data_IF_957804107227
#
_entry.id   IF_957804107227
#
_cell.length_a   1.000
_cell.length_b   1.000
_cell.length_c   1.000
_cell.angle_alpha   90.00
_cell.angle_beta   90.00
_cell.angle_gamma   90.00
#
_symmetry.space_group_name_H-M   'P 1'
#
loop_
_entity.id
_entity.type
_entity.pdbx_description
1 polymer ?
#
# COMPACT_ATOMS: atom_id res chain seq x y z
N UNK A 1 61.48 21.64 -37.36
CA UNK A 1 60.26 21.66 -37.54
C UNK A 1 59.31 20.45 -37.08
N UNK A 2 58.72 20.15 -35.65
CA UNK A 2 57.42 21.23 -35.10
C UNK A 2 56.47 20.14 -35.23
N UNK A 3 55.93 20.44 -34.17
CA UNK A 3 54.45 19.60 -33.57
C UNK A 3 54.94 18.11 -33.70
N UNK A 4 55.11 18.07 -32.05
CA UNK A 4 53.74 17.53 -31.01
C UNK A 4 52.54 17.05 -31.24
N UNK A 5 52.44 15.71 -30.24
CA UNK A 5 51.51 15.35 -29.38
C UNK A 5 51.77 14.14 -28.52
N UNK A 6 52.16 14.81 -27.34
CA UNK A 6 51.72 13.95 -26.08
C UNK A 6 51.13 12.55 -25.92
N UNK A 7 51.62 11.75 -24.97
CA UNK A 7 51.43 10.43 -24.15
C UNK A 7 50.23 10.88 -23.21
N UNK A 8 49.02 10.01 -22.95
CA UNK A 8 48.65 9.71 -21.83
C UNK A 8 47.98 8.17 -22.40
N UNK A 9 48.72 7.32 -21.36
CA UNK A 9 48.11 6.03 -21.38
C UNK A 9 46.71 6.19 -20.22
N UNK A 10 45.64 6.15 -21.15
CA UNK A 10 44.31 6.15 -20.52
C UNK A 10 43.76 5.00 -20.41
N UNK A 11 43.99 4.46 -19.08
CA UNK A 11 43.64 3.13 -18.59
C UNK A 11 41.72 3.47 -19.27
N UNK A 12 42.07 1.65 -19.47
CA UNK A 12 40.57 1.54 -19.58
C UNK A 12 40.04 1.45 -18.46
N UNK A 13 39.27 2.34 -17.66
CA UNK A 13 38.44 2.08 -16.60
C UNK A 13 37.83 1.36 -17.51
N UNK A 14 37.74 -0.53 -17.29
CA UNK A 14 36.41 -1.02 -17.13
C UNK A 14 35.18 -0.57 -16.26
N UNK A 15 34.21 0.13 -16.69
CA UNK A 15 33.14 0.63 -16.30
C UNK A 15 32.75 -0.79 -15.70
N UNK A 16 33.18 -0.51 -14.23
CA UNK A 16 32.02 -1.55 -12.81
C UNK A 16 30.80 -1.06 -13.24
N UNK A 17 29.63 -1.63 -14.18
CA UNK A 17 28.54 -1.42 -13.59
C UNK A 17 27.85 -2.76 -13.65
N UNK A 18 28.51 -3.32 -12.71
CA UNK A 18 27.39 -4.68 -12.37
C UNK A 18 26.61 -4.23 -11.37
N UNK A 19 25.89 -3.73 -11.57
CA UNK A 19 25.06 -3.34 -10.35
C UNK A 19 23.61 -3.78 -10.43
N UNK A 20 23.74 -5.43 -10.23
CA UNK A 20 22.38 -5.82 -9.86
C UNK A 20 21.75 -5.71 -8.87
N UNK A 21 20.74 -4.77 -9.09
CA UNK A 21 20.38 -4.22 -7.73
C UNK A 21 18.98 -5.38 -6.98
N UNK A 22 19.13 -5.33 -6.15
CA UNK A 22 18.50 -6.04 -5.09
C UNK A 22 16.97 -5.61 -4.89
N UNK A 23 16.15 -5.50 -5.81
CA UNK A 23 14.87 -4.82 -6.08
C UNK A 23 13.91 -5.38 -4.63
N UNK A 24 14.18 -6.63 -4.34
CA UNK A 24 13.45 -6.51 -3.03
C UNK A 24 13.86 -6.14 -1.52
N UNK A 25 15.22 -6.51 -1.21
CA UNK A 25 15.53 -5.14 -0.63
C UNK A 25 15.63 -3.69 -0.64
N UNK A 26 15.94 -3.25 -1.88
CA UNK A 26 15.14 -1.86 -1.98
C UNK A 26 13.86 -0.91 -1.73
N UNK A 27 13.40 -2.62 -1.67
CA UNK A 27 11.12 -2.24 -1.81
C UNK A 27 11.31 -2.22 -0.22
N UNK A 28 12.13 -3.13 0.45
CA UNK A 28 12.13 -3.72 1.70
C UNK A 28 12.88 -2.42 2.92
N UNK A 29 13.85 -1.55 2.22
CA UNK A 29 14.29 -0.47 2.51
C UNK A 29 13.78 0.38 2.77
N UNK A 30 12.75 0.69 1.63
CA UNK A 30 12.12 1.67 1.23
C UNK A 30 11.09 1.96 2.57
N UNK A 31 10.22 0.76 2.66
CA UNK A 31 9.27 0.55 3.25
C UNK A 31 9.93 0.63 4.86
N UNK A 32 10.74 0.33 5.44
CA UNK A 32 11.64 0.70 6.32
C UNK A 32 11.77 2.57 7.19
N UNK A 33 12.47 3.00 5.79
CA UNK A 33 13.01 4.23 5.23
C UNK A 33 11.37 5.09 6.35
N UNK A 34 9.88 4.81 5.21
CA UNK A 34 8.59 5.33 5.35
C UNK A 34 8.28 5.66 6.91
N UNK A 35 8.76 3.88 7.89
CA UNK A 35 8.62 3.34 8.85
C UNK A 35 8.93 4.75 9.71
N UNK A 36 10.12 4.55 9.62
CA UNK A 36 11.07 5.41 10.60
C UNK A 36 10.89 6.58 10.65
N UNK A 37 10.19 7.62 9.52
CA UNK A 37 9.75 8.64 9.30
C UNK A 37 8.69 9.16 9.91
N UNK A 38 7.61 8.21 9.85
CA UNK A 38 6.42 8.53 9.80
C UNK A 38 6.43 8.69 11.63
N UNK A 39 7.07 7.25 12.40
CA UNK A 39 7.27 6.82 13.56
C UNK A 39 8.23 7.51 14.30
N UNK A 40 8.98 8.81 13.95
CA UNK A 40 9.38 10.05 14.62
C UNK A 40 8.27 10.98 14.93
N UNK A 41 7.66 11.07 13.80
CA UNK A 41 6.49 12.02 14.03
C UNK A 41 5.77 11.70 14.88
N UNK A 42 5.09 10.22 14.79
CA UNK A 42 3.86 9.76 15.49
C UNK A 42 3.90 8.24 16.00
N UNK A 43 4.73 7.90 17.12
CA UNK A 43 5.48 6.54 17.64
C UNK A 43 4.28 5.70 17.33
N UNK A 44 3.23 5.90 17.28
CA UNK A 44 1.55 4.73 17.19
C UNK A 44 0.95 5.19 15.25
N UNK A 45 2.12 5.41 14.59
CA UNK A 45 1.67 5.43 13.35
C UNK A 45 1.72 3.90 12.56
N UNK A 46 0.64 3.66 12.32
CA UNK A 46 0.60 2.35 11.21
C UNK A 46 1.02 2.06 10.27
N UNK A 47 1.87 1.20 9.91
CA UNK A 47 2.16 0.75 8.05
C UNK A 47 2.04 -0.62 7.77
N UNK A 48 1.28 -0.55 6.76
CA UNK A 48 0.50 -1.59 6.09
C UNK A 48 1.30 -1.88 4.92
N UNK A 49 1.96 -2.37 4.12
CA UNK A 49 2.10 -2.97 2.85
C UNK A 49 1.07 -4.24 2.45
N UNK A 50 0.52 -3.64 1.03
CA UNK A 50 -0.63 -4.51 0.46
C UNK A 50 0.22 -5.28 -0.59
N UNK A 51 0.01 -6.63 -0.79
CA UNK A 51 0.50 -7.26 -1.57
C UNK A 51 1.79 -7.92 -1.81
N UNK A 52 2.25 -8.14 -2.35
CA UNK A 52 4.24 -8.01 -2.20
C UNK A 52 4.96 -9.00 -1.25
N UNK A 53 3.67 -9.80 -0.48
CA UNK A 53 3.98 -10.49 0.75
C UNK A 53 5.39 -11.11 1.01
N UNK A 54 5.66 -11.91 0.20
CA UNK A 54 7.46 -12.40 -0.13
C UNK A 54 8.31 -11.32 0.42
N UNK A 55 7.77 -9.97 0.72
CA UNK A 55 9.04 -9.44 1.09
C UNK A 55 9.41 -9.42 2.69
N UNK A 56 8.22 -10.00 3.05
CA UNK A 56 8.28 -10.89 4.69
C UNK A 56 9.49 -11.66 4.90
N UNK A 57 10.08 -12.17 3.92
CA UNK A 57 11.01 -13.80 4.01
C UNK A 57 11.99 -12.79 2.90
N UNK A 58 13.67 -13.54 3.18
CA UNK A 58 14.65 -13.10 2.71
C UNK A 58 15.13 -14.90 2.12
N UNK A 59 15.09 -14.68 0.76
CA UNK A 59 15.82 -15.99 0.26
C UNK A 59 17.49 -15.82 0.42
N UNK A 60 17.89 -17.26 1.19
CA UNK A 60 19.20 -17.28 0.48
C UNK A 60 19.48 -18.84 -0.06
N UNK A 61 20.25 -19.24 -0.76
CA UNK A 61 20.42 -20.32 -1.44
C UNK A 61 20.04 -22.04 -1.14
N UNK A 62 19.68 -21.64 0.56
CA UNK A 62 19.82 -22.76 1.71
C UNK A 62 18.75 -22.69 2.22
N UNK A 63 18.08 -21.32 2.40
CA UNK A 63 16.92 -21.21 3.34
C UNK A 63 15.96 -19.87 3.39
N UNK A 64 15.17 -20.07 3.51
CA UNK A 64 14.33 -18.55 3.49
C UNK A 64 14.07 -18.36 5.03
N UNK A 65 14.48 -17.13 5.15
CA UNK A 65 14.49 -16.96 6.92
C UNK A 65 13.61 -15.38 6.87
N UNK A 66 13.03 -15.26 8.24
CA UNK A 66 12.07 -14.22 7.82
C UNK A 66 13.23 -12.92 7.98
N UNK A 67 12.37 -11.93 7.09
CA UNK A 67 13.59 -10.33 6.56
C UNK A 67 12.78 -9.78 8.02
N UNK A 68 13.59 -10.08 9.22
CA UNK A 68 13.09 -9.54 10.46
C UNK A 68 13.02 -7.78 11.02
N UNK A 69 13.84 -7.07 10.00
CA UNK A 69 13.94 -5.59 10.04
C UNK A 69 13.55 -5.15 9.24
N UNK A 70 12.21 -5.71 7.95
CA UNK A 70 11.06 -5.21 7.47
C UNK A 70 10.21 -5.40 8.22
N UNK A 71 9.89 -6.71 9.03
CA UNK A 71 9.07 -7.24 9.49
C UNK A 71 8.73 -6.33 11.02
N UNK A 72 9.70 -5.80 11.16
CA UNK A 72 9.63 -4.46 12.88
C UNK A 72 9.56 -2.90 12.46
N UNK A 73 9.56 -3.05 11.43
CA UNK A 73 9.60 -1.45 10.81
C UNK A 73 7.49 -1.54 10.38
N UNK A 74 7.04 -3.18 9.87
CA UNK A 74 5.68 -2.90 9.99
C UNK A 74 4.59 -3.76 10.44
N UNK A 75 2.89 -2.84 10.92
CA UNK A 75 1.95 -3.47 11.96
C UNK A 75 1.26 -4.44 11.22
N UNK A 76 1.13 -4.51 9.81
CA UNK A 76 0.06 -5.41 9.59
C UNK A 76 1.11 -6.08 7.96
N UNK A 77 0.41 -6.95 7.16
CA UNK A 77 0.23 -7.29 5.94
C UNK A 77 -0.85 -7.48 5.46
N UNK A 78 -0.80 -6.44 4.27
CA UNK A 78 -2.19 -6.81 3.53
C UNK A 78 -1.86 -7.35 2.39
N UNK A 79 -3.34 -8.29 1.74
CA UNK A 79 -3.63 -9.67 0.96
C UNK A 79 -4.75 -9.08 -0.03
N UNK A 80 -4.76 -9.00 -1.13
CA UNK A 80 -6.15 -8.48 -2.15
C UNK A 80 -6.19 -10.18 -2.81
N UNK A 81 -7.49 -10.31 -2.84
CA UNK A 81 -7.57 -11.33 -3.76
C UNK A 81 -7.39 -13.10 -3.03
N UNK A 82 -7.24 -13.15 -1.93
CA UNK A 82 -6.85 -14.15 -1.43
C UNK A 82 -7.76 -15.94 -1.44
N UNK A 83 -9.17 -15.44 -1.01
CA UNK A 83 -9.82 -16.44 -1.33
C UNK A 83 -10.78 -15.63 -2.52
N UNK A 84 -10.93 -15.10 -3.07
CA UNK A 84 -11.96 -14.59 -4.21
C UNK A 84 -11.77 -13.25 -4.71
N UNK A 85 -11.76 -12.95 -6.11
CA UNK A 85 -11.68 -12.33 -6.94
C UNK A 85 -10.53 -12.49 -8.13
N UNK A 86 -9.46 -13.87 -8.08
CA UNK A 86 -8.69 -14.13 -8.81
C UNK A 86 -9.38 -15.18 -9.86
N UNK A 87 -9.43 -15.13 -10.80
CA UNK A 87 -8.62 -14.33 -11.95
C UNK A 87 -9.83 -12.89 -12.01
N UNK A 88 -10.71 -13.14 -11.52
CA UNK A 88 -11.55 -12.28 -11.96
C UNK A 88 -12.37 -12.00 -10.61
N UNK A 89 -13.28 -10.78 -10.62
CA UNK A 89 -14.37 -10.66 -9.64
C UNK A 89 -15.23 -11.65 -9.34
N UNK A 90 -15.74 -12.44 -8.22
CA UNK A 90 -16.63 -13.09 -8.36
C UNK A 90 -15.98 -14.81 -8.32
N UNK A 91 -14.22 -15.12 -8.63
CA UNK A 91 -14.16 -16.04 -8.96
C UNK A 91 -13.30 -16.33 -7.59
N UNK A 92 -13.07 -17.79 -7.30
CA UNK A 92 -12.30 -18.32 -6.20
C UNK A 92 -10.81 -18.23 -7.02
N UNK A 93 -10.18 -18.14 -5.82
CA UNK A 93 -8.87 -17.58 -6.38
C UNK A 93 -8.22 -19.33 -6.29
N UNK A 94 -7.18 -19.82 -7.42
CA UNK A 94 -7.10 -20.73 -7.60
C UNK A 94 -6.12 -21.33 -6.23
N UNK A 95 -6.67 -22.62 -5.81
CA UNK A 95 -5.76 -23.53 -5.03
C UNK A 95 -4.18 -23.50 -4.10
N UNK A 96 -3.77 -23.45 -5.58
CA UNK A 96 -1.94 -23.20 -5.49
C UNK A 96 -1.47 -21.58 -5.10
N UNK A 97 -2.14 -20.90 -5.82
CA UNK A 97 -1.88 -19.07 -5.20
C UNK A 97 -2.50 -18.95 -4.20
N UNK A 98 -3.59 -19.79 -3.34
CA UNK A 98 -4.11 -19.35 -1.92
C UNK A 98 -2.97 -19.93 -1.18
N UNK A 99 -3.06 -21.01 -1.55
CA UNK A 99 -1.47 -22.29 -0.36
C UNK A 99 -0.26 -21.36 -0.66
N UNK A 100 0.25 -20.74 -1.61
CA UNK A 100 1.28 -20.19 -1.58
C UNK A 100 1.51 -18.67 -1.23
N UNK A 101 0.49 -17.48 -1.22
CA UNK A 101 0.53 -16.57 -0.42
C UNK A 101 0.26 -17.01 0.70
N UNK A 102 -0.75 -17.64 0.95
CA UNK A 102 -0.71 -17.81 2.76
C UNK A 102 0.46 -18.13 3.60
N UNK A 103 1.35 -19.32 2.80
CA UNK A 103 2.82 -19.60 3.16
C UNK A 103 3.22 -18.31 3.92
N UNK A 104 3.36 -17.04 2.99
CA UNK A 104 3.88 -15.69 3.45
C UNK A 104 3.41 -14.88 4.55
N UNK A 105 1.65 -15.37 4.55
CA UNK A 105 0.85 -14.64 5.35
C UNK A 105 0.95 -15.11 6.47
N UNK A 106 1.41 -16.35 7.02
CA UNK A 106 0.84 -17.04 7.96
C UNK A 106 2.85 -17.10 8.81
N UNK A 107 3.98 -16.88 8.15
CA UNK A 107 5.50 -15.91 8.30
C UNK A 107 5.21 -14.86 9.26
N UNK A 108 3.93 -14.27 8.30
CA UNK A 108 4.11 -12.61 9.04
C UNK A 108 3.08 -12.56 10.38
N UNK A 109 2.53 -13.30 10.43
CA UNK A 109 1.01 -14.37 11.78
C UNK A 109 2.49 -14.56 12.79
N UNK A 110 3.16 -15.41 12.62
CA UNK A 110 4.70 -16.16 13.47
C UNK A 110 4.99 -14.92 14.19
N UNK A 111 5.29 -13.96 13.47
CA UNK A 111 6.23 -12.87 13.21
C UNK A 111 5.21 -11.61 14.55
N UNK A 112 4.18 -12.14 14.63
CA UNK A 112 3.32 -11.13 15.50
C UNK A 112 2.69 -10.18 14.52
N UNK A 113 2.67 -10.40 13.12
CA UNK A 113 1.88 -8.98 12.36
C UNK A 113 0.47 -9.72 12.41
N UNK A 114 -0.43 -8.09 12.02
CA UNK A 114 -2.10 -8.85 11.60
C UNK A 114 -1.84 -8.83 10.38
N UNK A 115 -2.87 -9.42 9.90
CA UNK A 115 -3.09 -10.06 8.41
C UNK A 115 -4.22 -9.28 8.25
N UNK A 116 -4.47 -8.68 7.25
CA UNK A 116 -5.72 -7.71 6.23
C UNK A 116 -6.20 -8.25 4.80
N UNK A 117 -7.20 -9.02 4.45
CA UNK A 117 -7.75 -9.42 3.52
C UNK A 117 -8.65 -9.14 2.83
N UNK A 118 -8.39 -8.32 1.54
CA UNK A 118 -9.37 -7.90 0.64
C UNK A 118 -9.65 -8.69 -0.54
N UNK A 119 -11.02 -9.30 -0.45
CA UNK A 119 -11.80 -10.56 -1.69
C UNK A 119 -12.42 -9.37 -2.19
N UNK A 120 -12.42 -10.16 -3.70
CA UNK A 120 -13.50 -9.02 -4.38
C UNK A 120 -14.32 -9.71 -4.86
N UNK A 121 -15.45 -9.87 -4.01
CA UNK A 121 -16.52 -10.61 -4.12
C UNK A 121 -18.12 -9.91 -3.87
N UNK A 122 -19.08 -10.15 -4.62
CA UNK A 122 -20.57 -9.56 -3.97
C UNK A 122 -21.31 -10.74 -4.19
N UNK A 123 -22.31 -10.42 -3.64
CA UNK A 123 -23.71 -11.56 -2.99
C UNK A 123 -23.68 -12.10 -1.61
N UNK A 124 -24.29 -11.70 -1.15
CA UNK A 124 -24.48 -12.26 -0.05
C UNK A 124 -23.95 -14.03 0.94
N UNK A 125 -23.92 -14.95 -0.54
CA UNK A 125 -23.47 -16.30 -0.20
C UNK A 125 -21.68 -16.03 -0.69
N UNK A 126 -21.07 -15.40 -1.44
CA UNK A 126 -19.95 -15.35 -1.26
C UNK A 126 -19.03 -14.74 -0.50
N UNK A 127 -19.71 -13.20 -0.17
CA UNK A 127 -19.13 -12.15 0.88
C UNK A 127 -19.37 -12.84 2.18
N UNK A 128 -20.45 -13.56 2.75
CA UNK A 128 -20.38 -14.53 4.02
C UNK A 128 -19.30 -15.62 3.96
N UNK A 129 -19.39 -16.21 2.74
CA UNK A 129 -18.04 -17.51 2.28
C UNK A 129 -16.75 -16.69 2.73
N UNK A 130 -16.35 -16.02 2.08
CA UNK A 130 -14.89 -15.15 2.13
C UNK A 130 -14.90 -14.64 3.56
N UNK A 131 -15.94 -13.87 4.49
CA UNK A 131 -15.49 -13.98 5.49
C UNK A 131 -15.08 -14.57 6.40
N UNK A 132 -15.92 -15.78 6.67
CA UNK A 132 -15.98 -17.32 7.16
C UNK A 132 -14.29 -18.00 7.08
N UNK A 133 -14.02 -17.80 5.89
CA UNK A 133 -12.75 -18.57 5.36
C UNK A 133 -11.80 -17.51 6.19
N UNK A 134 -12.01 -16.44 5.60
CA UNK A 134 -10.94 -15.08 6.65
C UNK A 134 -10.77 -15.48 7.90
N UNK A 135 -12.30 -15.60 8.28
CA UNK A 135 -11.70 -15.53 10.27
C UNK A 135 -11.43 -17.43 10.47
N UNK A 136 -11.69 -18.37 9.73
CA UNK A 136 -11.03 -19.55 10.28
C UNK A 136 -9.74 -19.25 9.88
N UNK A 137 -8.67 -18.47 8.96
CA UNK A 137 -7.45 -18.39 9.25
C UNK A 137 -6.89 -17.19 10.24
N UNK A 138 -8.15 -16.16 11.43
CA UNK A 138 -7.54 -15.53 12.04
C UNK A 138 -6.97 -14.31 10.79
N UNK A 139 -8.00 -13.68 9.83
CA UNK A 139 -7.41 -12.69 9.22
C UNK A 139 -8.59 -11.67 9.11
N UNK A 140 -8.19 -10.33 9.81
CA UNK A 140 -9.04 -9.05 9.37
C UNK A 140 -9.49 -9.58 7.81
N UNK A 141 -11.11 -8.82 7.29
CA UNK A 141 -11.15 -9.18 6.45
C UNK A 141 -12.07 -8.17 5.69
N UNK A 142 -11.83 -7.54 4.19
CA UNK A 142 -13.58 -6.83 4.13
C UNK A 142 -13.39 -7.50 2.36
N UNK A 143 -14.94 -7.77 2.30
CA UNK A 143 -15.08 -8.48 0.82
C UNK A 143 -15.48 -6.73 0.15
N UNK A 144 -15.01 -7.03 -1.09
CA UNK A 144 -15.26 -5.65 -1.90
C UNK A 144 -16.47 -6.36 -2.59
N UNK A 145 -17.17 -5.74 -3.06
CA UNK A 145 -18.20 -5.96 -4.00
C UNK A 145 -17.64 -5.46 -5.56
N UNK A 146 -16.99 -4.59 -5.46
CA UNK A 146 -16.11 -4.38 -6.79
C UNK A 146 -14.42 -3.09 -6.72
N UNK A 147 -14.46 -4.15 -7.75
CA UNK A 147 -12.63 -3.47 -7.84
C UNK A 147 -12.08 -2.10 -7.87
N UNK A 148 -12.99 -1.39 -8.32
CA UNK A 148 -13.07 -0.01 -8.25
C UNK A 148 -12.91 0.54 -6.90
N UNK A 149 -13.15 -0.06 -5.95
CA UNK A 149 -13.38 0.00 -4.59
C UNK A 149 -14.39 1.94 -4.22
N UNK A 150 -15.77 1.72 -4.88
CA UNK A 150 -16.23 3.26 -5.19
C UNK A 150 -17.42 2.49 -4.49
N UNK A 151 -17.58 1.41 -3.15
CA UNK A 151 -19.16 1.75 -3.05
C UNK A 151 -18.99 0.95 -1.36
N UNK A 152 -19.40 1.60 -0.69
CA UNK A 152 -19.66 0.82 1.14
C UNK A 152 -20.87 -0.07 0.69
N UNK A 153 -20.62 -1.48 1.13
CA UNK A 153 -21.62 -2.91 0.95
C UNK A 153 -22.71 -1.94 1.78
N UNK A 154 -23.53 -2.04 1.22
CA UNK A 154 -25.12 -2.30 2.04
C UNK A 154 -25.70 -3.55 2.62
N UNK A 155 -24.69 -4.47 3.05
CA UNK A 155 -24.65 -5.47 4.31
C UNK A 155 -24.15 -5.18 5.39
N UNK A 156 -24.52 -5.81 6.69
CA UNK A 156 -24.33 -5.20 7.83
C UNK A 156 -22.67 -5.77 7.43
N UNK A 157 -22.26 -4.42 8.47
CA UNK A 157 -20.48 -4.85 9.13
C UNK A 157 -20.51 -6.28 9.52
N UNK A 158 -19.29 -6.96 8.87
CA UNK A 158 -19.01 -8.33 9.52
C UNK A 158 -18.12 -7.89 10.61
N UNK A 159 -18.30 -9.07 11.56
CA UNK A 159 -17.69 -8.70 13.40
C UNK A 159 -17.74 -7.07 13.49
N UNK A 160 -19.12 -6.52 13.29
CA UNK A 160 -19.40 -5.42 13.90
C UNK A 160 -19.46 -5.02 15.26
N UNK A 161 -18.39 -4.41 15.81
CA UNK A 161 -18.65 -4.04 17.40
C UNK A 161 -18.19 -2.70 18.08
N UNK A 162 -18.83 -2.47 19.29
CA UNK A 162 -19.07 -1.10 19.96
C UNK A 162 -17.88 -0.74 20.95
N UNK A 163 -16.50 -1.31 20.44
CA UNK A 163 -15.43 -0.82 21.47
C UNK A 163 -14.92 0.27 20.18
N UNK A 164 -14.40 1.30 21.34
CA UNK A 164 -13.02 2.10 20.19
C UNK A 164 -12.11 1.23 20.42
N UNK A 165 -11.41 1.62 19.36
CA UNK A 165 -10.11 1.17 18.62
C UNK A 165 -8.98 2.22 19.12
N UNK A 166 -7.93 1.65 19.22
CA UNK A 166 -6.96 2.69 19.87
C UNK A 166 -5.29 1.95 18.97
N UNK A 167 -4.94 0.71 18.68
CA UNK A 167 -4.93 0.47 18.36
C UNK A 167 -5.16 -0.62 16.80
N UNK A 168 -4.32 -1.24 16.02
CA UNK A 168 -4.62 -1.95 15.15
C UNK A 168 -5.17 -3.24 15.25
N UNK A 169 -4.68 -4.19 16.63
CA UNK A 169 -4.67 -5.41 17.08
C UNK A 169 -6.22 -5.39 17.64
N UNK A 170 -6.74 -4.54 17.70
CA UNK A 170 -8.14 -4.26 18.53
C UNK A 170 -9.23 -4.42 17.38
N UNK A 171 -8.62 -3.88 15.94
CA UNK A 171 -9.64 -3.99 14.66
C UNK A 171 -10.44 -5.48 14.65
N UNK A 172 -11.47 -5.65 14.32
CA UNK A 172 -12.45 -6.81 13.70
C UNK A 172 -12.79 -6.94 12.79
N UNK A 173 -12.90 -5.54 11.76
CA UNK A 173 -13.35 -5.46 10.57
C UNK A 173 -12.98 -4.21 9.69
N UNK A 174 -13.05 -4.08 8.59
CA UNK A 174 -12.66 -2.85 7.91
C UNK A 174 -13.07 -2.33 6.41
N UNK A 175 -13.12 -0.89 6.03
CA UNK A 175 -13.87 -0.58 4.72
C UNK A 175 -12.22 -0.36 4.15
N UNK A 176 -12.40 -0.61 2.70
CA UNK A 176 -11.60 -0.29 1.46
C UNK A 176 -12.02 0.30 0.96
N UNK A 177 -12.00 2.04 0.63
CA UNK A 177 -12.73 2.64 -0.51
C UNK A 177 -11.62 3.77 -0.69
N UNK A 178 -11.67 3.82 -2.35
CA UNK A 178 -10.48 4.78 -2.89
C UNK A 178 -11.32 5.74 -4.08
N UNK A 179 -12.15 5.13 -4.44
CA UNK A 179 -12.89 5.57 -5.72
C UNK A 179 -14.06 6.28 -5.15
N UNK A 180 -14.21 8.46 -5.30
CA UNK A 180 -15.27 9.14 -4.86
C UNK A 180 -16.33 9.07 -5.84
N UNK A 181 -16.12 8.91 -7.34
CA UNK A 181 -16.81 9.50 -8.13
C UNK A 181 -18.21 9.77 -7.83
N UNK A 182 -18.90 8.36 -7.26
CA UNK A 182 -20.29 8.19 -6.66
C UNK A 182 -20.45 9.81 -6.01
N UNK A 183 -19.62 10.49 -5.07
CA UNK A 183 -19.43 11.53 -4.35
C UNK A 183 -19.91 13.08 -5.18
N UNK A 184 -20.94 13.86 -4.57
CA UNK A 184 -20.70 15.34 -5.14
C UNK A 184 -19.90 16.36 -4.36
N UNK A 185 -19.94 15.55 -3.17
CA UNK A 185 -18.42 16.52 -2.13
C UNK A 185 -18.18 15.77 -1.18
N UNK A 186 -16.82 16.39 -0.62
CA UNK A 186 -16.19 15.52 0.21
C UNK A 186 -17.12 15.30 1.96
N UNK A 187 -18.12 16.49 2.23
CA UNK A 187 -19.05 16.21 3.11
C UNK A 187 -20.17 15.14 2.96
N UNK A 188 -20.92 15.08 1.26
CA UNK A 188 -21.38 13.82 1.61
C UNK A 188 -20.57 12.68 2.28
N UNK A 189 -19.60 12.38 1.38
CA UNK A 189 -18.55 10.99 1.59
C UNK A 189 -18.28 10.46 3.25
N UNK A 190 -18.25 11.73 3.92
CA UNK A 190 -17.73 11.66 5.40
C UNK A 190 -19.20 11.61 5.87
N UNK A 191 -20.25 12.30 5.64
CA UNK A 191 -21.09 11.49 6.24
C UNK A 191 -21.73 10.35 6.18
N UNK A 192 -21.64 9.63 4.70
CA UNK A 192 -22.13 8.67 4.68
C UNK A 192 -21.29 7.72 5.74
N UNK A 193 -19.88 7.67 6.07
CA UNK A 193 -18.95 6.78 6.16
C UNK A 193 -18.83 7.36 7.85
N UNK A 194 -19.31 8.29 8.50
CA UNK A 194 -19.88 8.25 9.77
C UNK A 194 -20.58 7.94 10.20
N UNK A 195 -22.15 7.29 9.24
CA UNK A 195 -23.10 6.46 9.45
C UNK A 195 -22.72 4.64 9.32
N UNK A 196 -21.40 4.42 9.42
CA UNK A 196 -20.89 3.21 9.40
C UNK A 196 -20.35 3.31 10.41
N UNK A 197 -20.11 1.23 11.11
CA UNK A 197 -19.28 0.78 12.42
C UNK A 197 -17.86 0.21 11.87
N UNK A 198 -17.43 0.86 11.00
CA UNK A 198 -16.06 -0.25 10.82
C UNK A 198 -15.11 -0.16 12.03
N UNK A 199 -14.40 -0.53 12.31
CA UNK A 199 -12.98 -0.10 13.12
C UNK A 199 -11.99 0.41 12.49
N UNK A 200 -11.40 -0.06 10.91
CA UNK A 200 -10.78 0.82 9.86
C UNK A 200 -11.47 1.01 9.21
N UNK A 201 -11.21 2.19 8.74
CA UNK A 201 -10.77 2.75 7.40
C UNK A 201 -9.61 3.24 6.70
N UNK A 202 -9.76 2.33 5.39
CA UNK A 202 -8.53 2.36 4.39
C UNK A 202 -8.95 3.02 3.04
N UNK A 203 -8.38 4.71 2.96
CA UNK A 203 -9.09 5.57 2.11
C UNK A 203 -8.16 6.28 1.57
N UNK A 204 -8.17 7.09 0.40
CA UNK A 204 -6.96 8.11 0.05
C UNK A 204 -7.24 9.72 0.80
N UNK A 205 -6.12 10.20 0.41
CA UNK A 205 -5.67 11.31 1.35
C UNK A 205 -6.50 12.57 0.64
N UNK A 206 -6.57 12.07 -0.44
CA UNK A 206 -7.46 13.14 -1.60
C UNK A 206 -9.05 12.84 -1.92
N UNK A 207 -9.72 13.84 -1.51
CA UNK A 207 -11.14 13.92 -2.33
C UNK A 207 -11.13 14.54 -3.76
N UNK A 208 -10.67 13.86 -4.88
CA UNK A 208 -10.23 14.14 -6.34
C UNK A 208 -9.04 14.78 -6.21
N UNK A 209 -9.05 16.13 -6.25
CA UNK A 209 -7.80 17.37 -5.92
C UNK A 209 -7.66 18.01 -4.75
N UNK A 210 -8.61 17.64 -4.22
CA UNK A 210 -8.64 18.66 -2.36
C UNK A 210 -8.60 17.56 -1.04
N UNK A 211 -7.46 17.43 -0.90
CA UNK A 211 -7.09 17.10 0.59
C UNK A 211 -8.14 16.96 1.59
N UNK A 212 -8.48 15.77 2.20
CA UNK A 212 -8.55 15.82 3.42
C UNK A 212 -8.10 16.78 4.66
N UNK A 213 -8.65 17.49 5.42
CA UNK A 213 -8.04 18.36 6.90
C UNK A 213 -8.23 17.19 7.66
N UNK A 214 -7.36 18.01 8.81
CA UNK A 214 -7.13 17.54 10.30
C UNK A 214 -8.69 17.29 10.71
N UNK A 215 -9.24 18.33 10.27
CA UNK A 215 -10.73 18.44 10.89
C UNK A 215 -11.51 17.24 10.18
N UNK A 216 -12.12 16.99 8.92
CA UNK A 216 -12.36 15.52 7.99
C UNK A 216 -12.15 14.90 8.81
N UNK A 217 -10.63 14.41 9.31
CA UNK A 217 -9.78 13.12 9.66
C UNK A 217 -10.65 13.06 11.05
N UNK A 218 -10.99 13.81 11.91
CA UNK A 218 -10.89 13.34 13.26
C UNK A 218 -12.96 13.42 13.41
N UNK A 219 -13.68 13.62 12.45
CA UNK A 219 -15.03 13.30 11.84
C UNK A 219 -14.91 11.85 11.44
N UNK A 220 -13.85 11.30 10.43
CA UNK A 220 -13.81 10.39 10.13
C UNK A 220 -13.44 9.10 11.25
N UNK A 221 -12.80 9.47 12.28
CA UNK A 221 -12.11 8.82 13.13
C UNK A 221 -13.54 8.48 13.80
N UNK A 222 -14.85 8.76 14.49
CA UNK A 222 -15.91 8.47 14.68
C UNK A 222 -16.65 7.02 14.05
N UNK A 223 -17.00 6.72 14.78
CA UNK A 223 -17.89 5.46 14.40
C UNK A 223 -20.03 6.09 14.61
N UNK A 224 -20.57 5.26 13.84
CA UNK A 224 -22.28 5.46 13.63
C UNK A 224 -22.61 4.93 15.36
N UNK A 225 -22.04 4.37 16.27
CA UNK A 225 -22.15 3.69 17.48
C UNK A 225 -21.63 4.98 18.39
N UNK A 226 -20.80 6.10 17.85
CA UNK A 226 -20.34 7.21 19.20
C UNK A 226 -19.15 6.43 19.50
N UNK A 227 -18.37 4.88 19.38
CA UNK A 227 -16.78 4.68 19.31
C UNK A 227 -15.88 5.16 18.24
N UNK A 228 -14.31 5.28 19.18
CA UNK A 228 -13.75 5.51 17.67
C UNK A 228 -13.23 4.17 17.21
N UNK A 229 -12.71 4.57 15.67
CA UNK A 229 -12.09 4.01 14.83
C UNK A 229 -10.83 4.55 14.11
N UNK A 230 -9.90 3.54 13.38
CA UNK A 230 -8.70 3.78 13.08
C UNK A 230 -9.53 4.82 11.70
N UNK A 231 -7.95 5.61 11.20
CA UNK A 231 -8.38 6.09 9.30
C UNK A 231 -7.11 5.44 9.30
N UNK A 232 -6.52 4.93 7.94
CA UNK A 232 -5.11 4.94 7.32
C UNK A 232 -5.55 5.28 6.30
N UNK A 233 -4.51 5.94 5.45
CA UNK A 233 -4.27 6.48 4.02
C UNK A 233 -3.86 5.85 3.07
N UNK A 234 -4.28 5.53 1.99
CA UNK A 234 -3.59 4.81 0.71
C UNK A 234 -2.30 5.69 0.35
N UNK A 235 -1.48 5.05 -0.09
CA UNK A 235 -0.38 6.03 -0.60
C UNK A 235 0.63 4.41 -1.49
N UNK A 236 0.55 4.69 -2.43
CA UNK A 236 1.30 4.20 -3.89
C UNK A 236 2.65 4.43 -3.76
N UNK A 237 3.81 3.63 -3.53
CA UNK A 237 5.16 3.97 -3.52
C UNK A 237 5.73 3.28 -4.97
N UNK A 238 5.55 2.23 -5.33
CA UNK A 238 6.19 1.09 -6.39
C UNK A 238 5.69 2.53 -7.94
N UNK A 239 4.48 3.07 -7.59
CA UNK A 239 4.15 3.93 -8.85
C UNK A 239 4.05 4.94 -8.63
N UNK A 240 3.70 6.38 -9.54
CA UNK A 240 3.61 7.52 -9.93
C UNK A 240 2.17 7.40 -10.79
N UNK A 241 1.77 8.65 -10.05
CA UNK A 241 -0.16 8.75 -10.20
C UNK A 241 0.08 9.99 -10.89
N UNK A 242 0.04 10.19 -12.22
CA UNK A 242 0.05 11.60 -12.98
C UNK A 242 -1.41 12.94 -12.64
N UNK A 243 -1.94 12.14 -11.76
CA UNK A 243 -3.43 12.92 -11.35
C UNK A 243 -2.77 13.44 -9.59
N UNK A 244 -1.77 13.08 -9.41
CA UNK A 244 -0.99 13.45 -7.95
C UNK A 244 -0.59 15.04 -7.95
N UNK A 245 -0.29 15.52 -6.87
CA UNK A 245 -0.10 16.68 -6.56
C UNK A 245 1.39 16.78 -6.82
N UNK A 246 2.06 16.25 -6.56
CA UNK A 246 3.42 16.06 -7.02
C UNK A 246 4.13 15.97 -8.39
N UNK A 247 2.60 15.37 -9.35
CA UNK A 247 3.02 15.73 -10.75
C UNK A 247 3.17 16.75 -11.66
N UNK A 248 4.59 16.97 -12.48
CA UNK A 248 4.98 18.33 -12.82
C UNK A 248 4.77 18.02 -14.29
N UNK A 249 3.83 18.93 -15.19
CA UNK A 249 3.24 18.73 -16.56
C UNK A 249 4.98 18.46 -17.42
N UNK A 250 5.73 19.04 -17.25
CA UNK A 250 6.72 18.68 -18.01
C UNK A 250 7.30 17.79 -18.34
N UNK A 251 6.48 16.23 -17.33
CA UNK A 251 7.42 14.99 -17.15
C UNK A 251 6.19 14.50 -18.66
N UNK A 252 5.07 15.08 -18.99
CA UNK A 252 4.86 14.09 -20.27
C UNK A 252 5.65 14.82 -21.21
N UNK A 253 6.38 15.29 -21.58
CA UNK A 253 7.22 15.77 -22.62
C UNK A 253 8.98 15.48 -22.82
N UNK A 254 9.55 15.10 -21.32
CA UNK A 254 11.05 14.95 -20.58
C UNK A 254 10.64 14.60 -19.02
N UNK A 255 10.41 13.17 -19.26
CA UNK A 255 10.05 12.70 -17.54
C UNK A 255 11.58 12.30 -16.98
N UNK A 256 11.60 12.29 -15.49
CA UNK A 256 12.65 11.93 -14.87
C UNK A 256 13.23 10.65 -15.19
N UNK A 257 14.58 10.33 -15.25
CA UNK A 257 15.28 9.07 -15.41
C UNK A 257 14.57 7.84 -14.59
N UNK A 258 13.87 8.14 -13.36
CA UNK A 258 12.90 6.99 -12.68
C UNK A 258 11.78 6.85 -13.25
N UNK A 259 11.34 7.78 -14.19
CA UNK A 259 9.62 7.45 -14.17
C UNK A 259 10.05 6.23 -15.50
N UNK A 260 9.75 5.38 -15.33
CA UNK A 260 9.69 4.58 -16.53
C UNK A 260 8.66 4.18 -17.38
N UNK A 261 7.81 3.66 -17.26
CA UNK A 261 6.79 2.96 -18.15
C UNK A 261 5.50 3.62 -17.55
N UNK A 262 4.03 4.04 -18.32
CA UNK A 262 2.49 3.79 -18.18
C UNK A 262 2.59 2.15 -17.95
N UNK A 263 1.21 1.90 -17.25
CA UNK A 263 0.61 0.63 -16.49
C UNK A 263 -0.30 0.66 -17.46
N UNK A 264 -0.10 -0.62 -18.44
CA UNK A 264 -1.53 -1.23 -19.20
C UNK A 264 -2.64 -1.40 -18.96
N UNK A 265 -2.63 -1.63 -17.48
CA UNK A 265 -3.47 -1.82 -16.54
C UNK A 265 -4.23 -0.90 -16.05
N UNK A 266 -3.68 0.18 -15.73
CA UNK A 266 -3.98 1.51 -14.87
C UNK A 266 -3.16 3.17 -15.55
N UNK A 267 -4.36 3.33 -16.24
CA UNK A 267 -4.36 4.70 -17.24
C UNK A 267 -3.16 5.78 -16.49
N UNK A 268 -2.65 6.85 -16.36
CA UNK A 268 -2.10 7.35 -15.83
C UNK A 268 -1.06 6.73 -14.35
N UNK A 269 -1.23 5.25 -14.56
CA UNK A 269 0.01 4.64 -13.26
C UNK A 269 1.32 4.71 -13.83
N UNK A 270 2.18 5.17 -13.69
CA UNK A 270 3.33 4.97 -14.19
C UNK A 270 4.45 4.00 -13.40
N UNK A 271 4.98 2.87 -13.72
CA UNK A 271 6.15 2.58 -12.67
C UNK A 271 7.48 3.63 -12.67
N UNK A 272 8.17 3.39 -10.94
CA UNK A 272 8.95 4.41 -10.94
C UNK A 272 10.55 2.91 -10.12
N UNK A 273 11.47 3.63 -10.57
CA UNK A 273 12.77 3.09 -9.78
C UNK A 273 12.30 3.72 -8.66
N UNK A 274 11.72 3.04 -7.68
CA UNK A 274 11.57 3.10 -6.23
C UNK A 274 12.83 3.25 -5.08
N UNK A 275 13.70 2.71 -5.80
CA UNK A 275 14.77 2.83 -5.21
C UNK A 275 15.84 4.68 -5.51
N UNK A 276 14.57 5.21 -6.15
CA UNK A 276 16.03 6.30 -6.69
C UNK A 276 15.36 7.45 -5.64
N UNK A 277 16.37 8.34 -5.05
CA UNK A 277 16.22 9.24 -4.34
C UNK A 277 15.36 10.68 -4.53
N UNK A 278 15.09 10.47 -5.95
CA UNK A 278 14.41 11.87 -6.56
C UNK A 278 12.69 11.39 -6.18
N UNK A 279 12.50 10.34 -6.27
CA UNK A 279 11.27 9.39 -5.89
C UNK A 279 10.89 9.52 -4.86
N UNK A 280 11.83 9.17 -4.04
CA UNK A 280 11.78 8.70 -2.28
C UNK A 280 11.82 10.04 -1.54
N UNK A 281 12.28 11.45 -2.10
CA UNK A 281 11.67 12.56 -1.45
C UNK A 281 10.68 12.97 -1.79
N UNK A 282 10.01 13.11 -3.00
CA UNK A 282 8.48 12.75 -2.87
C UNK A 282 7.53 12.42 -2.64
N UNK A 283 7.98 11.01 -1.98
CA UNK A 283 7.30 10.65 -1.14
C UNK A 283 7.40 11.05 0.38
N UNK A 284 8.82 11.25 1.14
CA UNK A 284 9.21 11.57 2.45
C UNK A 284 9.98 12.66 3.02
N UNK A 285 11.06 13.01 1.62
CA UNK A 285 11.85 14.03 2.09
C UNK A 285 11.80 15.06 2.52
N UNK A 286 10.62 16.10 2.74
CA UNK A 286 10.24 17.23 2.92
C UNK A 286 8.99 16.86 4.01
N UNK A 287 8.69 18.38 4.37
CA UNK A 287 7.44 19.09 5.06
C UNK A 287 6.39 19.10 3.96
N UNK A 288 6.85 18.92 2.59
CA UNK A 288 5.91 19.11 1.72
C UNK A 288 5.39 17.66 0.70
N UNK A 289 6.19 16.62 1.30
CA UNK A 289 6.32 15.41 0.91
C UNK A 289 4.78 14.66 1.13
N UNK A 290 4.08 13.56 0.56
CA UNK A 290 3.14 12.87 0.18
C UNK A 290 3.00 12.28 1.90
N UNK A 291 4.05 11.35 1.99
CA UNK A 291 4.15 11.01 3.94
C UNK A 291 4.05 12.28 4.66
N UNK A 292 4.35 13.56 4.47
CA UNK A 292 4.10 14.74 5.97
C UNK A 292 2.77 15.46 5.55
N UNK A 293 2.27 15.46 3.94
CA UNK A 293 0.77 15.59 4.11
C UNK A 293 -0.31 14.71 4.62
N UNK A 294 -0.07 13.60 5.15
CA UNK A 294 -0.75 12.51 5.45
C UNK A 294 -1.19 12.41 7.42
N UNK A 295 0.21 12.63 7.30
CA UNK A 295 0.79 12.46 8.71
C UNK A 295 -0.20 14.26 9.16
N UNK A 296 -0.25 15.11 8.60
CA UNK A 296 -0.38 16.57 9.36
C UNK A 296 -1.69 16.32 8.81
N UNK A 297 -2.62 15.69 7.94
CA UNK A 297 -3.92 15.99 7.86
C UNK A 297 -4.39 14.53 8.89
N UNK A 298 -3.67 14.36 10.16
CA UNK A 298 -3.96 13.22 11.50
C UNK A 298 -4.65 12.18 10.86
N UNK A 299 -3.93 10.88 9.81
CA UNK A 299 -4.32 9.34 9.87
C UNK A 299 -3.61 9.05 10.74
N UNK A 300 -4.40 7.84 11.57
CA UNK A 300 -3.19 6.83 12.04
C UNK A 300 -2.12 6.02 11.37
N UNK A 301 -2.33 6.09 10.00
CA UNK A 301 -1.18 5.30 9.39
C UNK A 301 -1.46 5.30 7.80
N UNK A 302 -0.29 4.65 7.44
CA UNK A 302 -0.31 4.89 5.93
C UNK A 302 -0.86 2.60 4.92
N UNK A 303 -1.11 2.77 4.46
CA UNK A 303 -1.79 1.41 3.36
C UNK A 303 -0.42 1.73 2.33
N UNK A 304 0.50 1.05 2.15
CA UNK A 304 1.24 1.11 0.85
C UNK A 304 1.37 0.41 -0.21
N UNK A 305 0.59 0.92 -0.85
CA UNK A 305 0.53 0.00 -2.49
C UNK A 305 1.76 -0.16 -3.65
N UNK A 306 1.87 -1.13 -4.56
CA UNK A 306 3.17 -0.98 -5.50
C UNK A 306 4.02 -1.93 -4.83
N UNK A 307 3.98 -2.38 -3.74
CA UNK A 307 5.23 -3.17 -2.54
C UNK A 307 5.65 -4.58 -3.65
N UNK A 308 4.62 -5.18 -4.58
CA UNK A 308 4.86 -6.09 -5.77
C UNK A 308 5.75 -5.77 -6.75
N UNK A 309 5.63 -4.20 -6.88
CA UNK A 309 6.65 -3.14 -7.62
C UNK A 309 7.93 -3.78 -8.28
N UNK A 310 8.31 -4.81 -6.82
CA UNK A 310 10.24 -5.58 -7.40
C UNK A 310 9.81 -6.10 -8.23
N UNK A 311 8.49 -7.05 -8.70
CA UNK A 311 8.40 -8.20 -9.35
C UNK A 311 8.62 -7.87 -10.83
N UNK A 312 8.15 -6.15 -11.74
CA UNK A 312 8.58 -5.64 -12.72
C UNK A 312 9.66 -5.78 -13.20
N UNK A 313 10.56 -5.33 -12.40
CA UNK A 313 11.94 -5.28 -12.68
C UNK A 313 12.69 -6.20 -12.53
N UNK A 314 12.68 -7.48 -11.54
CA UNK A 314 13.03 -8.55 -11.44
C UNK A 314 12.64 -9.64 -12.88
N UNK A 315 11.10 -9.40 -13.73
CA UNK A 315 10.88 -10.08 -14.83
C UNK A 315 11.77 -9.28 -16.08
N UNK A 316 12.20 -8.27 -16.14
CA UNK A 316 13.49 -7.88 -17.14
C UNK A 316 14.59 -7.74 -17.29
N UNK A 317 15.02 -8.46 -15.92
CA UNK A 317 16.61 -8.71 -15.96
C UNK A 317 16.80 -10.21 -16.66
#
# INVERSE_FOLDING_TARGET
MLCCLFLSCGEHMAQESNNNVDYRQEMREFVIEISEIAKEENPNFIVVPQNGVQLVSKESKFKKTPALDYLNAIDAVAQEDLFYGYPKLNKITPKADNLYLRKYLDLAKDEGKQVLVTDYCSGFKLMKNSYKLNEENNYTSFAAPRRELDRIPTYPVFNENNKNISHLSEAKNFLYLLNYAEYSSKYDLITELAFTNYDLIIMDLFFHNEAFTAEDIQKLKKKKNGAERLVISYLSIGEAEDYRFYWEENWNSKSPTWLVEENPEWEGNFKVEYWNADWKDLIYGSENAYLSKIIAAGFDGVYLDIIDGYQYFEDRE
#
